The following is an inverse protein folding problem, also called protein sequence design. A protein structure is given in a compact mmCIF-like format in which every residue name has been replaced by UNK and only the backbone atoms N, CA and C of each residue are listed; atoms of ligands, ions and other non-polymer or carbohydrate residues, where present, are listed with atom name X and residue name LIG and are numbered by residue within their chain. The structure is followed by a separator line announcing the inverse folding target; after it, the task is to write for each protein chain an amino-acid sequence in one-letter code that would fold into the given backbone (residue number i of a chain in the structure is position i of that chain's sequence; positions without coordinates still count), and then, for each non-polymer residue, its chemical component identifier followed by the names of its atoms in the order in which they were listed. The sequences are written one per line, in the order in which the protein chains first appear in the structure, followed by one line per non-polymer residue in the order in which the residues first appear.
data_IF_693722931433
#
_entry.id   IF_693722931433
#
_cell.length_a   1.000
_cell.length_b   1.000
_cell.length_c   1.000
_cell.angle_alpha   90.00
_cell.angle_beta   90.00
_cell.angle_gamma   90.00
#
_symmetry.space_group_name_H-M   'P 1'
#
loop_
_entity.id
_entity.type
_entity.pdbx_description
1 polymer ?
#
# COMPACT_ATOMS: atom_id res chain seq x y z
N UNK A 1 -26.14 20.37 -22.90
CA UNK A 1 -26.13 19.46 -21.38
C UNK A 1 -25.40 19.85 -20.97
N UNK A 2 -25.92 20.25 -19.32
CA UNK A 2 -25.22 20.98 -18.67
C UNK A 2 -24.12 19.72 -17.55
N UNK A 3 -22.72 20.10 -17.76
CA UNK A 3 -22.09 18.92 -16.86
C UNK A 3 -21.91 19.72 -15.89
N UNK A 4 -22.46 19.11 -14.30
CA UNK A 4 -22.73 19.64 -13.05
C UNK A 4 -21.12 19.15 -12.67
N UNK A 5 -20.45 20.37 -12.53
CA UNK A 5 -19.12 20.37 -11.65
C UNK A 5 -19.15 19.81 -10.48
N UNK A 6 -18.99 18.59 -9.60
CA UNK A 6 -19.25 17.89 -8.83
C UNK A 6 -17.76 19.25 -7.72
N UNK A 7 -17.87 19.57 -6.93
CA UNK A 7 -17.30 20.31 -5.81
C UNK A 7 -17.09 19.54 -4.92
N UNK A 8 -16.08 18.81 -5.28
CA UNK A 8 -15.04 17.65 -4.32
C UNK A 8 -14.83 18.24 -3.21
N UNK A 9 -15.30 18.12 -1.83
CA UNK A 9 -15.69 18.34 -0.62
C UNK A 9 -14.08 18.20 -0.25
N UNK A 10 -13.52 19.62 0.25
CA UNK A 10 -11.95 20.11 0.39
C UNK A 10 -11.73 19.60 1.75
N UNK A 11 -11.99 18.74 2.60
CA UNK A 11 -11.60 17.57 3.59
C UNK A 11 -12.16 16.46 4.19
N UNK A 12 -11.70 15.34 2.35
CA UNK A 12 -11.34 14.26 3.11
C UNK A 12 -10.09 14.03 3.64
N UNK A 13 -9.97 13.53 4.49
CA UNK A 13 -8.76 13.05 5.29
C UNK A 13 -8.45 11.56 4.80
N UNK A 14 -7.52 11.41 3.93
CA UNK A 14 -6.99 10.30 3.04
C UNK A 14 -6.62 9.52 4.47
N UNK A 15 -6.81 8.49 4.44
CA UNK A 15 -6.10 7.20 5.37
C UNK A 15 -4.68 6.73 4.73
N UNK A 16 -4.04 7.36 5.11
CA UNK A 16 -2.23 7.08 5.36
C UNK A 16 -1.78 6.00 6.17
N UNK A 17 -1.57 4.51 5.31
CA UNK A 17 -1.04 3.64 6.28
C UNK A 17 0.35 3.65 6.50
N UNK A 18 0.24 3.22 7.92
CA UNK A 18 1.50 3.38 8.65
C UNK A 18 2.50 2.11 8.18
N UNK A 19 2.87 2.22 7.87
CA UNK A 19 4.08 0.85 7.73
C UNK A 19 4.51 -0.12 8.81
N UNK A 20 4.89 0.75 10.19
CA UNK A 20 5.04 0.43 11.21
C UNK A 20 4.09 -0.32 12.26
N UNK A 21 2.44 -0.24 11.16
CA UNK A 21 1.82 -1.29 12.20
C UNK A 21 1.75 -2.34 11.29
N UNK A 22 1.85 -2.16 9.59
CA UNK A 22 2.20 -3.62 9.13
C UNK A 22 3.50 -4.24 9.43
N UNK A 23 4.39 -3.93 9.90
CA UNK A 23 5.62 -4.53 10.63
C UNK A 23 4.89 -5.46 12.46
N UNK A 24 4.72 -4.49 12.84
CA UNK A 24 4.14 -5.08 14.12
C UNK A 24 2.99 -6.25 13.77
N UNK A 25 2.15 -6.04 13.15
CA UNK A 25 1.06 -6.90 12.97
C UNK A 25 1.60 -8.22 12.51
N UNK A 26 2.48 -8.16 11.63
CA UNK A 26 3.30 -9.25 11.21
C UNK A 26 4.27 -10.12 11.82
N UNK A 27 4.94 -9.31 13.21
CA UNK A 27 5.31 -9.99 13.82
C UNK A 27 4.51 -10.85 14.93
N UNK A 28 3.32 -10.26 15.16
CA UNK A 28 2.41 -11.24 16.23
C UNK A 28 1.96 -12.17 15.57
N UNK A 29 1.66 -12.24 14.11
CA UNK A 29 1.74 -13.67 13.17
C UNK A 29 3.04 -14.19 13.56
N UNK A 30 4.50 -14.07 13.54
CA UNK A 30 4.87 -15.04 13.71
C UNK A 30 6.08 -14.93 12.69
N UNK A 31 5.58 -13.48 11.44
CA UNK A 31 6.47 -13.27 10.12
C UNK A 31 7.06 -12.59 10.48
N UNK A 32 8.64 -12.60 9.99
CA UNK A 32 9.56 -11.84 10.30
C UNK A 32 9.99 -10.82 8.61
N UNK A 33 10.32 -9.50 8.49
CA UNK A 33 10.63 -8.97 6.94
C UNK A 33 11.82 -9.02 7.64
N UNK A 34 12.62 -9.73 6.12
CA UNK A 34 14.00 -9.89 5.45
C UNK A 34 14.18 -8.08 5.23
N UNK A 35 15.01 -7.34 5.42
CA UNK A 35 15.34 -6.44 4.92
C UNK A 35 16.44 -6.37 3.55
N UNK A 36 15.58 -6.47 2.59
CA UNK A 36 16.07 -6.93 0.90
C UNK A 36 17.03 -5.54 0.90
N UNK A 37 18.09 -5.08 0.63
CA UNK A 37 19.01 -3.93 -0.37
C UNK A 37 18.51 -3.79 -1.75
N UNK A 38 17.58 -4.67 -2.46
CA UNK A 38 17.21 -4.46 -4.00
C UNK A 38 15.89 -4.12 -3.27
N UNK A 39 15.24 -2.88 -3.62
CA UNK A 39 14.01 -2.59 -3.36
C UNK A 39 13.23 -3.35 -4.94
N UNK A 40 12.83 -4.21 -4.96
CA UNK A 40 12.16 -5.12 -6.26
C UNK A 40 10.75 -4.27 -6.43
N UNK A 41 10.31 -4.06 -7.37
CA UNK A 41 8.54 -3.62 -7.53
C UNK A 41 7.53 -5.10 -7.91
N UNK A 42 6.15 -4.54 -7.14
CA UNK A 42 5.47 -5.08 -6.97
C UNK A 42 5.13 -6.08 -8.68
N UNK A 43 5.06 -5.23 -9.56
CA UNK A 43 5.25 -5.55 -11.32
C UNK A 43 6.27 -6.51 -11.51
N UNK A 44 7.76 -6.89 -10.85
CA UNK A 44 8.22 -8.16 -11.55
C UNK A 44 8.44 -9.11 -10.17
N UNK A 45 7.75 -8.82 -8.87
CA UNK A 45 7.22 -9.82 -7.94
C UNK A 45 6.10 -10.44 -8.75
N UNK A 46 5.09 -9.64 -9.14
CA UNK A 46 4.11 -10.27 -9.69
C UNK A 46 4.68 -11.73 -10.89
N UNK A 47 5.35 -11.32 -11.70
CA UNK A 47 5.95 -11.82 -13.25
C UNK A 47 6.81 -12.55 -12.29
N UNK A 48 7.22 -12.78 -11.49
CA UNK A 48 8.38 -13.99 -11.11
C UNK A 48 7.22 -15.02 -10.59
N UNK A 49 6.55 -14.65 -9.82
CA UNK A 49 5.80 -15.71 -8.65
C UNK A 49 4.25 -16.24 -9.21
N UNK A 50 3.95 -15.16 -10.51
CA UNK A 50 2.70 -15.64 -10.80
C UNK A 50 2.38 -17.07 -12.04
N UNK A 51 3.11 -17.71 -11.31
CA UNK A 51 2.59 -19.22 -12.03
C UNK A 51 1.23 -19.82 -12.13
#
# INVERSE_FOLDING_TARGET
MAVTSVKKAKNVQTFIPKMSNFEISAKYEGLSFKKESVSKSIADLKAKYAR
#
